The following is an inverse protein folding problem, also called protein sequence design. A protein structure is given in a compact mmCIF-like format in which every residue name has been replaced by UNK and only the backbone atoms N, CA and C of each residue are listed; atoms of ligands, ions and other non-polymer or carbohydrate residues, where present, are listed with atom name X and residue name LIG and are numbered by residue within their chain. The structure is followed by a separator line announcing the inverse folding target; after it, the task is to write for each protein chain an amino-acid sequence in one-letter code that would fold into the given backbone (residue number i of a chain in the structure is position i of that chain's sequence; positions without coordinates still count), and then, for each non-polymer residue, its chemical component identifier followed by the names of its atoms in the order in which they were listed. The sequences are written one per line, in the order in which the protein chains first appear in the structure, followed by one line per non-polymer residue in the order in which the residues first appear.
data_IF_951276074976
#
_entry.id   IF_951276074976
#
_cell.length_a   1.000
_cell.length_b   1.000
_cell.length_c   1.000
_cell.angle_alpha   90.00
_cell.angle_beta   90.00
_cell.angle_gamma   90.00
#
_symmetry.space_group_name_H-M   'P 1'
#
loop_
_entity.id
_entity.type
_entity.pdbx_description
1 polymer ?
#
# COMPACT_ATOMS: atom_id res chain seq x y z
N UNK A 1 -9.90 8.09 5.22
CA UNK A 1 -9.09 9.01 6.25
C UNK A 1 -7.73 8.40 6.11
N UNK A 2 -7.28 9.33 4.70
CA UNK A 2 -6.00 8.98 4.96
C UNK A 2 -4.98 10.59 4.45
N UNK A 3 -5.94 11.20 4.96
CA UNK A 3 -6.47 12.82 4.61
C UNK A 3 -5.74 13.82 6.17
N UNK A 4 -6.01 13.22 6.95
CA UNK A 4 -5.12 13.81 8.63
C UNK A 4 -3.32 14.13 8.03
N UNK A 5 -3.27 15.37 8.65
CA UNK A 5 -1.57 15.79 8.20
C UNK A 5 -0.75 14.79 8.96
N UNK A 6 0.27 14.40 8.16
CA UNK A 6 1.24 13.44 8.64
C UNK A 6 2.65 14.27 8.30
N UNK A 7 3.51 14.22 9.63
CA UNK A 7 3.31 13.79 11.31
C UNK A 7 2.99 14.18 12.57
N UNK A 8 2.67 14.16 13.66
CA UNK A 8 3.20 14.73 14.62
C UNK A 8 4.33 14.32 15.24
N UNK A 9 5.63 14.97 14.33
CA UNK A 9 6.76 14.60 15.22
C UNK A 9 7.04 15.73 16.15
N UNK A 10 8.32 15.90 16.93
CA UNK A 10 8.29 16.39 18.57
C UNK A 10 7.85 18.08 17.92
N UNK A 11 7.47 18.98 18.44
CA UNK A 11 7.44 20.29 18.40
C UNK A 11 8.54 21.09 17.78
N UNK A 12 8.55 21.03 16.54
CA UNK A 12 9.91 21.83 16.10
C UNK A 12 9.67 23.17 15.13
N UNK A 13 9.79 24.40 15.43
CA UNK A 13 9.33 26.03 14.81
C UNK A 13 9.16 25.78 13.42
N UNK A 14 9.28 24.41 12.13
CA UNK A 14 8.88 24.56 11.28
C UNK A 14 7.88 23.42 10.15
N UNK A 15 6.59 23.99 10.83
CA UNK A 15 5.73 23.51 10.09
C UNK A 15 5.40 24.04 8.87
N UNK A 16 6.05 23.36 7.92
CA UNK A 16 5.80 23.50 6.69
C UNK A 16 5.37 22.15 5.78
N UNK A 17 3.77 22.20 6.09
CA UNK A 17 2.56 21.45 4.70
C UNK A 17 3.44 19.93 4.50
N UNK A 18 2.98 19.17 5.72
CA UNK A 18 3.70 17.72 5.66
C UNK A 18 2.12 17.43 5.26
N UNK A 19 1.74 17.43 3.84
CA UNK A 19 0.44 16.67 3.65
C UNK A 19 0.36 15.90 2.51
N UNK A 20 0.06 14.98 2.08
CA UNK A 20 -0.15 14.37 1.37
C UNK A 20 -0.94 14.56 -0.09
N UNK A 21 -0.02 15.05 -1.20
CA UNK A 21 -0.65 16.04 -2.29
C UNK A 21 -0.85 14.83 -3.01
N UNK A 22 -0.90 13.69 -3.10
CA UNK A 22 -1.68 12.90 -4.33
C UNK A 22 -1.70 11.38 -4.24
N UNK A 23 -2.29 10.68 -4.51
CA UNK A 23 -2.50 9.16 -3.88
C UNK A 23 -2.04 7.95 -5.48
N UNK A 24 -0.89 7.13 -5.24
CA UNK A 24 -0.97 6.17 -6.10
C UNK A 24 -1.38 4.96 -5.67
N UNK A 25 -2.37 4.36 -6.88
CA UNK A 25 -2.99 2.88 -7.17
C UNK A 25 -1.79 2.36 -7.96
N UNK A 26 -1.49 1.23 -7.04
CA UNK A 26 -0.07 0.39 -7.55
C UNK A 26 -0.28 -1.00 -7.86
N UNK A 27 -0.50 -1.52 -9.06
CA UNK A 27 -0.91 -2.81 -9.57
C UNK A 27 0.66 -3.33 -9.53
N UNK A 28 1.29 -4.41 -9.03
CA UNK A 28 2.53 -5.32 -9.79
C UNK A 28 1.84 -6.58 -10.09
N UNK A 29 2.28 -6.93 -11.72
CA UNK A 29 1.53 -8.11 -12.12
C UNK A 29 2.62 -9.64 -12.00
N UNK A 30 3.89 -8.97 -11.02
CA UNK A 30 5.14 -9.97 -10.42
C UNK A 30 4.58 -10.20 -8.56
N UNK A 31 4.08 -11.23 -8.37
CA UNK A 31 3.77 -11.38 -7.18
C UNK A 31 4.78 -12.74 -6.53
N UNK A 32 5.77 -12.77 -6.14
CA UNK A 32 6.15 -14.02 -5.98
C UNK A 32 5.57 -15.08 -6.07
N UNK A 33 4.57 -14.91 -4.66
CA UNK A 33 4.23 -15.85 -3.65
C UNK A 33 2.73 -16.27 -4.45
N UNK A 34 2.19 -15.70 -5.99
CA UNK A 34 0.41 -15.90 -5.83
C UNK A 34 0.84 -16.34 -7.66
N UNK A 35 0.09 -17.49 -8.23
CA UNK A 35 -0.20 -18.06 -9.65
C UNK A 35 -1.04 -17.56 -9.51
N UNK A 36 -1.69 -16.38 -10.99
CA UNK A 36 -3.38 -16.35 -11.23
C UNK A 36 -3.83 -17.83 -11.45
N UNK A 37 -5.10 -17.89 -11.07
CA UNK A 37 -6.35 -18.80 -11.62
C UNK A 37 -6.84 -18.55 -12.99
N UNK A 38 -7.32 -19.61 -13.26
CA UNK A 38 -8.36 -18.97 -14.59
C UNK A 38 -9.30 -18.01 -14.33
N UNK A 39 -9.95 -17.98 -13.40
CA UNK A 39 -11.23 -17.45 -12.66
C UNK A 39 -10.73 -15.99 -11.96
N UNK A 40 -9.53 -15.77 -11.93
CA UNK A 40 -9.00 -14.66 -11.30
C UNK A 40 -9.11 -13.55 -12.17
N UNK A 41 -9.59 -12.14 -11.98
CA UNK A 41 -9.95 -11.07 -13.25
C UNK A 41 -8.50 -10.88 -13.88
N UNK A 42 -8.53 -10.58 -14.90
CA UNK A 42 -7.27 -9.79 -15.84
C UNK A 42 -6.68 -8.96 -15.85
N UNK A 43 -5.55 -8.79 -16.07
CA UNK A 43 -4.89 -7.22 -15.55
C UNK A 43 -5.27 -5.92 -15.98
N UNK A 44 -6.95 -6.03 -17.31
CA UNK A 44 -7.22 -5.23 -17.67
C UNK A 44 -8.54 -4.81 -16.46
N UNK A 45 -9.43 -6.23 -16.27
CA UNK A 45 -10.73 -5.94 -15.22
C UNK A 45 -10.20 -5.59 -13.91
N UNK A 46 -8.69 -5.97 -13.09
CA UNK A 46 -8.17 -5.58 -11.63
C UNK A 46 -8.20 -3.89 -11.98
N UNK A 47 -7.20 -3.88 -13.19
CA UNK A 47 -6.94 -2.28 -13.99
C UNK A 47 -8.51 -1.14 -13.80
N UNK A 48 -9.40 -1.53 -14.26
CA UNK A 48 -10.42 -1.08 -14.54
C UNK A 48 -11.48 -0.92 -12.98
N UNK A 49 -11.26 -2.19 -12.16
CA UNK A 49 -11.68 -2.03 -10.76
C UNK A 49 -11.06 -0.89 -9.88
N UNK A 50 -9.75 -0.75 -10.27
CA UNK A 50 -8.99 0.62 -9.94
C UNK A 50 -9.10 1.40 -10.35
N UNK A 51 -9.35 1.83 -11.19
CA UNK A 51 -9.57 2.88 -12.12
C UNK A 51 -11.36 3.61 -11.74
N UNK A 52 -12.18 2.33 -11.62
CA UNK A 52 -13.65 2.75 -10.81
C UNK A 52 -13.26 3.56 -9.39
N UNK A 53 -12.01 3.09 -8.75
CA UNK A 53 -11.65 3.68 -6.96
C UNK A 53 -10.95 4.77 -7.51
N UNK A 54 -10.17 4.96 -7.97
CA UNK A 54 -9.65 6.06 -8.29
C UNK A 54 -10.54 7.31 -8.62
N UNK A 55 -11.56 7.23 -9.65
CA UNK A 55 -12.22 7.84 -10.03
C UNK A 55 -13.09 8.86 -8.31
N UNK A 56 -13.53 7.67 -7.68
CA UNK A 56 -14.18 7.67 -6.68
C UNK A 56 -13.49 8.66 -5.26
N UNK A 57 -11.90 8.33 -5.46
CA UNK A 57 -11.27 8.86 -4.83
C UNK A 57 -10.48 9.87 -5.22
N UNK A 58 -10.85 10.52 -6.15
CA UNK A 58 -10.32 11.80 -6.63
C UNK A 58 -10.75 13.06 -6.67
N UNK A 59 -10.08 13.78 -5.63
CA UNK A 59 -10.43 14.82 -5.67
C UNK A 59 -9.98 16.43 -5.95
N UNK A 60 -10.26 17.77 -5.88
CA UNK A 60 -9.32 18.50 -6.74
C UNK A 60 -8.12 18.61 -5.83
N UNK A 61 -8.23 18.80 -4.49
CA UNK A 61 -7.07 19.06 -3.81
C UNK A 61 -6.23 17.28 -3.83
N UNK A 62 -6.67 16.40 -4.61
CA UNK A 62 -5.90 15.40 -3.97
C UNK A 62 -5.81 14.27 -5.16
N UNK A 63 -5.26 14.68 -6.36
CA UNK A 63 -5.31 13.73 -7.53
C UNK A 63 -4.93 12.48 -7.07
N UNK A 64 -5.69 11.52 -8.15
CA UNK A 64 -5.42 9.37 -7.72
C UNK A 64 -5.21 9.58 -9.36
N UNK A 65 -3.53 8.95 -9.14
CA UNK A 65 -3.28 7.98 -10.36
C UNK A 65 -3.11 6.58 -10.12
N UNK A 66 -2.80 5.70 -11.76
CA UNK A 66 -2.74 4.17 -11.52
C UNK A 66 -1.77 4.07 -11.80
N UNK A 67 -0.78 3.03 -11.36
CA UNK A 67 0.12 2.58 -11.88
C UNK A 67 0.61 1.28 -12.16
N UNK A 68 0.70 0.97 -13.17
CA UNK A 68 1.25 -0.61 -13.78
C UNK A 68 2.68 -0.75 -13.75
N UNK A 69 3.01 -1.79 -13.14
CA UNK A 69 4.28 -2.06 -13.15
C UNK A 69 4.76 -3.69 -13.02
N UNK A 70 5.88 -4.02 -13.46
CA UNK A 70 6.62 -5.57 -12.94
C UNK A 70 7.50 -5.69 -12.24
N UNK A 71 7.62 -5.57 -10.82
CA UNK A 71 8.62 -5.47 -9.60
C UNK A 71 8.13 -6.51 -8.75
N UNK A 72 8.34 -7.15 -8.54
CA UNK A 72 8.31 -8.53 -7.52
C UNK A 72 8.30 -7.45 -5.51
N UNK A 73 9.33 -6.55 -5.33
CA UNK A 73 10.00 -6.19 -4.32
C UNK A 73 9.54 -4.86 -4.17
N UNK A 74 9.13 -4.49 -2.75
CA UNK A 74 8.72 -3.47 -3.07
C UNK A 74 9.27 -2.15 -2.99
N UNK A 75 11.10 -2.29 -2.14
CA UNK A 75 11.94 -1.75 -2.83
C UNK A 75 12.11 -1.60 -4.60
N UNK A 76 12.25 -2.56 -5.23
CA UNK A 76 12.09 -2.46 -6.84
C UNK A 76 11.20 -1.64 -7.09
N UNK A 77 9.63 -1.51 -6.68
CA UNK A 77 8.38 -0.73 -6.66
C UNK A 77 8.81 0.54 -7.01
N UNK A 78 9.82 1.27 -5.45
CA UNK A 78 9.94 2.86 -4.87
C UNK A 78 10.76 2.81 -6.27
N UNK A 79 11.67 2.21 -6.23
CA UNK A 79 13.02 2.62 -7.48
C UNK A 79 12.31 3.58 -8.75
N UNK A 80 11.69 2.21 -9.02
CA UNK A 80 10.93 2.81 -10.59
C UNK A 80 10.04 3.77 -10.57
N UNK A 81 9.06 3.85 -9.45
CA UNK A 81 8.48 5.07 -9.03
C UNK A 81 9.59 6.71 -9.00
N UNK A 82 10.52 6.30 -8.27
CA UNK A 82 10.99 7.49 -8.27
C UNK A 82 11.98 7.50 -8.93
N UNK A 83 12.50 6.89 -10.38
CA UNK A 83 12.73 7.24 -11.04
C UNK A 83 12.32 8.12 -12.43
N UNK A 84 10.94 7.18 -12.54
CA UNK A 84 10.02 7.81 -13.51
C UNK A 84 9.81 9.13 -12.60
N UNK A 85 9.31 9.71 -11.53
CA UNK A 85 8.34 11.15 -11.37
C UNK A 85 9.98 11.80 -11.08
N UNK A 86 11.41 11.70 -11.27
CA UNK A 86 12.14 12.67 -10.86
C UNK A 86 12.79 12.95 -12.57
N UNK A 87 12.49 11.48 -13.03
CA UNK A 87 12.42 11.81 -14.55
C UNK A 87 11.52 12.86 -15.46
N UNK A 88 10.23 12.85 -14.85
CA UNK A 88 9.02 13.88 -15.56
C UNK A 88 9.23 14.83 -14.80
N UNK A 89 10.02 15.25 -13.64
CA UNK A 89 10.11 16.59 -13.09
C UNK A 89 11.46 17.28 -13.56
N UNK A 90 12.24 16.60 -14.22
CA UNK A 90 13.79 17.14 -14.48
C UNK A 90 14.04 18.31 -14.98
N UNK A 91 12.85 19.12 -15.88
CA UNK A 91 12.72 20.51 -16.33
C UNK A 91 12.22 21.61 -15.21
N UNK A 92 11.95 21.26 -14.32
CA UNK A 92 11.45 21.99 -12.77
C UNK A 92 12.45 22.39 -12.54
N UNK A 93 12.40 23.74 -11.90
CA UNK A 93 13.71 24.77 -11.41
C UNK A 93 12.67 25.43 -10.17
N UNK A 94 12.65 24.57 -9.15
CA UNK A 94 13.75 23.61 -8.17
C UNK A 94 13.31 22.19 -8.81
N UNK A 95 13.87 21.02 -8.97
CA UNK A 95 13.74 19.45 -9.02
C UNK A 95 12.19 19.85 -7.58
N UNK A 96 11.45 19.02 -8.27
CA UNK A 96 10.29 18.57 -7.34
C UNK A 96 10.68 17.31 -5.95
N UNK A 97 11.02 17.64 -4.63
CA UNK A 97 11.42 16.74 -3.83
C UNK A 97 10.46 15.73 -3.55
N UNK A 98 10.20 14.67 -4.31
CA UNK A 98 9.68 13.40 -4.51
C UNK A 98 9.71 12.55 -2.94
N UNK A 99 8.62 12.63 -2.09
CA UNK A 99 8.34 11.20 -1.07
C UNK A 99 7.30 10.75 -1.24
N UNK A 100 7.95 9.02 -1.07
CA UNK A 100 6.67 8.06 -1.42
C UNK A 100 6.42 7.10 0.19
N UNK A 101 4.89 7.20 0.50
CA UNK A 101 4.12 6.63 1.46
C UNK A 101 3.56 5.23 0.95
N UNK A 102 4.11 4.15 1.39
CA UNK A 102 3.68 3.11 1.07
C UNK A 102 2.49 2.70 2.40
N UNK A 103 1.06 1.98 1.73
CA UNK A 103 0.42 1.94 2.72
C UNK A 103 0.65 0.39 2.35
N UNK A 104 0.70 0.01 3.42
CA UNK A 104 0.91 -1.85 3.50
C UNK A 104 0.20 -2.65 4.84
N UNK A 105 -0.53 -3.85 4.19
CA UNK A 105 -0.98 -4.43 5.62
C UNK A 105 -0.15 -5.50 5.94
N UNK A 106 -0.26 -5.50 7.95
CA UNK A 106 0.56 -6.65 8.32
C UNK A 106 1.53 -7.82 7.64
N UNK A 107 0.59 -8.94 6.84
CA UNK A 107 1.61 -9.68 5.85
C UNK A 107 2.57 -9.37 4.47
N UNK A 108 1.92 -7.94 4.43
CA UNK A 108 3.17 -7.43 3.55
C UNK A 108 4.71 -6.89 4.07
N UNK A 109 4.15 -5.91 5.32
CA UNK A 109 4.95 -5.94 6.53
C UNK A 109 6.10 -6.53 6.51
N UNK A 110 5.97 -7.77 7.18
CA UNK A 110 6.48 -9.33 7.77
C UNK A 110 6.84 -9.62 6.55
N UNK A 111 6.78 -9.39 5.03
CA UNK A 111 7.62 -9.86 4.00
C UNK A 111 8.36 -9.11 3.68
N UNK A 112 8.17 -7.64 3.60
CA UNK A 112 8.63 -6.54 3.77
C UNK A 112 10.31 -6.75 4.26
N UNK A 113 10.32 -7.08 5.50
CA UNK A 113 11.67 -6.95 6.37
C UNK A 113 11.76 -8.69 6.38
N UNK A 114 11.63 -9.62 5.80
CA UNK A 114 12.18 -10.50 5.87
C UNK A 114 13.06 -11.19 4.82
N UNK A 115 14.61 -11.48 5.30
CA UNK A 115 15.25 -11.83 4.66
C UNK A 115 15.60 -12.46 3.51
N UNK A 116 14.59 -13.64 3.47
CA UNK A 116 14.28 -14.72 2.12
C UNK A 116 13.78 -13.79 1.04
N UNK A 117 13.18 -12.56 1.15
CA UNK A 117 12.66 -12.04 -0.17
C UNK A 117 13.99 -11.04 -0.43
N UNK A 118 14.89 -11.31 -0.59
CA UNK A 118 15.93 -10.51 -1.06
C UNK A 118 17.51 -11.27 -1.55
N UNK A 119 17.65 -11.07 -2.65
CA UNK A 119 18.70 -11.93 -3.39
C UNK A 119 20.00 -12.72 -2.25
N UNK A 120 20.62 -11.60 -1.75
CA UNK A 120 21.23 -11.88 -0.90
C UNK A 120 21.35 -11.83 0.39
N UNK A 121 22.42 -12.76 1.59
CA UNK A 121 22.77 -12.32 2.78
C UNK A 121 22.86 -10.46 2.52
N UNK A 122 22.79 -9.87 3.69
CA UNK A 122 22.79 -8.37 3.52
C UNK A 122 21.91 -7.46 2.87
N UNK A 123 21.48 -8.43 1.82
CA UNK A 123 20.48 -7.59 0.50
C UNK A 123 19.15 -7.35 1.20
N UNK A 124 18.80 -7.74 2.40
CA UNK A 124 17.32 -6.57 2.99
C UNK A 124 17.81 -5.41 3.56
N UNK A 125 19.04 -5.15 4.32
CA UNK A 125 19.33 -3.92 4.94
C UNK A 125 19.56 -3.04 3.78
N UNK A 126 20.49 -2.95 2.82
CA UNK A 126 20.86 -2.49 1.59
C UNK A 126 19.78 -2.05 0.92
N UNK A 127 18.70 -2.71 0.15
CA UNK A 127 17.83 -2.75 -0.10
C UNK A 127 16.59 -1.23 0.40
N UNK A 128 16.53 -1.66 1.73
CA UNK A 128 15.65 -1.11 2.75
C UNK A 128 16.25 0.43 3.07
N UNK A 129 17.94 0.31 3.22
CA UNK A 129 18.65 1.86 3.46
C UNK A 129 18.15 2.68 2.26
N UNK A 130 18.52 1.90 0.76
CA UNK A 130 18.75 2.77 -0.19
C UNK A 130 16.81 3.03 -0.24
N UNK A 131 15.74 2.25 -0.25
CA UNK A 131 14.51 2.57 -0.18
C UNK A 131 14.18 3.89 0.61
N UNK A 132 14.42 3.90 1.94
CA UNK A 132 14.30 4.76 3.05
C UNK A 132 15.09 6.07 2.44
N UNK A 133 16.33 6.49 2.18
CA UNK A 133 17.39 7.18 1.63
C UNK A 133 16.72 7.82 0.62
N UNK A 134 16.18 7.06 -0.37
CA UNK A 134 15.56 8.08 -1.68
C UNK A 134 14.10 8.48 -1.33
N UNK A 135 13.66 8.84 -0.21
CA UNK A 135 12.38 9.56 0.83
C UNK A 135 11.44 8.44 0.42
N UNK A 136 11.35 7.51 0.37
CA UNK A 136 9.97 6.18 0.52
C UNK A 136 9.90 6.09 2.49
N UNK A 137 8.87 5.63 2.46
CA UNK A 137 8.33 4.97 4.00
C UNK A 137 7.12 4.27 3.98
N UNK A 138 7.02 3.64 4.51
CA UNK A 138 6.19 2.57 5.18
C UNK A 138 5.14 2.99 6.51
N UNK A 139 3.87 2.38 6.12
CA UNK A 139 2.88 2.50 7.02
C UNK A 139 2.52 1.44 6.21
N UNK A 140 2.04 0.65 8.04
CA UNK A 140 1.48 -0.86 8.46
C UNK A 140 0.28 -0.37 8.78
N UNK A 141 -0.74 -1.00 8.32
CA UNK A 141 -2.06 -0.83 8.36
C UNK A 141 -2.60 -2.17 9.65
N UNK A 142 -3.41 -1.64 10.28
CA UNK A 142 -3.54 -3.07 11.29
C UNK A 142 -4.59 -3.73 10.63
N UNK A 143 -4.44 -5.35 11.05
CA UNK A 143 -5.35 -6.41 10.17
C UNK A 143 -6.71 -6.51 11.21
N UNK A 144 -6.12 -6.76 12.07
CA UNK A 144 -7.35 -6.91 13.37
C UNK A 144 -7.12 -6.48 15.05
N UNK A 145 -8.20 -5.71 15.34
CA UNK A 145 -7.99 -5.57 17.01
C UNK A 145 -7.87 -6.32 17.95
N UNK A 146 -7.63 -7.87 17.62
CA UNK A 146 -7.33 -8.69 18.52
C UNK A 146 -5.91 -8.72 18.87
N UNK A 147 -5.80 -8.81 20.61
CA UNK A 147 -4.16 -8.79 21.45
C UNK A 147 -2.93 -9.66 20.45
N UNK A 148 -3.81 -10.64 20.03
CA UNK A 148 -2.74 -11.82 19.18
C UNK A 148 -1.85 -10.77 17.79
N UNK A 149 -2.49 -10.04 17.49
CA UNK A 149 -2.33 -9.46 16.03
C UNK A 149 -1.77 -8.36 16.30
N UNK A 150 -1.84 -7.46 17.67
CA UNK A 150 -0.87 -6.36 17.96
C UNK A 150 0.13 -7.03 17.94
N UNK A 151 0.43 -8.01 19.20
CA UNK A 151 1.64 -8.82 19.66
C UNK A 151 2.56 -9.17 18.16
N UNK A 152 1.83 -9.54 17.37
CA UNK A 152 2.69 -9.75 15.98
C UNK A 152 3.15 -8.58 15.35
N UNK A 153 2.77 -7.78 14.93
CA UNK A 153 3.28 -6.24 14.91
C UNK A 153 4.24 -5.82 15.50
N UNK A 154 4.06 -5.28 16.67
CA UNK A 154 4.89 -5.08 17.90
C UNK A 154 6.19 -6.27 17.91
N UNK A 155 6.12 -7.40 17.89
CA UNK A 155 7.32 -8.35 17.32
C UNK A 155 8.33 -7.84 16.22
N UNK A 156 7.12 -7.89 15.08
CA UNK A 156 7.96 -7.36 13.73
C UNK A 156 8.59 -6.17 13.83
N UNK A 157 8.45 -5.12 14.67
CA UNK A 157 8.79 -3.91 14.71
C UNK A 157 10.40 -3.42 15.43
N UNK A 158 10.47 -4.75 16.60
CA UNK A 158 10.99 -4.90 17.63
C UNK A 158 11.79 -5.45 17.37
N UNK A 159 11.90 -6.05 16.00
CA UNK A 159 13.18 -6.76 15.57
C UNK A 159 14.31 -5.72 15.36
N UNK A 160 15.68 -6.61 15.93
CA UNK A 160 17.03 -5.70 16.03
C UNK A 160 17.23 -5.10 14.09
N UNK A 161 16.89 -6.09 13.54
CA UNK A 161 17.13 -5.77 12.19
C UNK A 161 16.27 -4.70 11.33
N UNK A 162 15.31 -4.31 12.47
CA UNK A 162 14.18 -3.78 11.80
C UNK A 162 14.27 -2.18 12.95
N UNK A 163 14.33 -2.38 13.80
CA UNK A 163 14.34 -1.58 14.63
C UNK A 163 14.88 0.44 14.25
N UNK A 164 16.18 0.44 13.65
CA UNK A 164 16.83 1.19 13.17
C UNK A 164 15.38 2.14 12.16
N UNK A 165 14.71 1.99 11.49
CA UNK A 165 13.45 2.53 10.74
C UNK A 165 12.60 3.16 11.14
N UNK A 166 12.33 2.14 11.93
CA UNK A 166 11.34 2.28 13.38
C UNK A 166 11.66 3.62 13.85
N UNK A 167 12.76 3.89 14.47
CA UNK A 167 13.18 4.75 15.92
C UNK A 167 13.66 6.08 14.69
N UNK A 168 13.78 6.09 13.65
CA UNK A 168 13.71 7.20 12.66
C UNK A 168 12.33 7.57 12.35
N UNK A 169 11.44 6.84 12.34
CA UNK A 169 9.95 7.10 12.09
C UNK A 169 9.45 6.71 10.71
N UNK A 170 10.65 5.77 10.10
CA UNK A 170 10.93 5.52 8.40
C UNK A 170 9.38 4.64 8.33
N UNK A 171 9.05 3.34 9.19
CA UNK A 171 8.51 2.56 9.49
C UNK A 171 7.56 2.41 10.65
N UNK A 172 6.35 2.51 10.56
CA UNK A 172 5.69 2.59 11.77
C UNK A 172 4.16 1.78 11.47
N UNK A 173 3.15 1.82 12.40
CA UNK A 173 1.61 1.51 12.22
C UNK A 173 0.96 2.43 12.26
N UNK A 174 -0.20 2.35 11.57
CA UNK A 174 -1.19 2.88 11.45
C UNK A 174 -2.67 2.34 12.14
N UNK A 175 -3.40 2.91 13.13
CA UNK A 175 -4.14 2.42 13.96
C UNK A 175 -4.27 1.75 15.27
N UNK A 176 -5.46 1.72 15.87
CA UNK A 176 -4.58 1.03 17.33
C UNK A 176 -5.67 -0.27 17.36
N UNK A 177 -6.50 -0.71 16.06
CA UNK A 177 -7.48 -1.85 16.02
C UNK A 177 -8.75 -2.00 16.01
N UNK A 178 -9.40 -0.46 16.39
CA UNK A 178 -11.19 -0.40 16.67
C UNK A 178 -11.22 0.16 15.29
N UNK A 179 -11.23 0.81 14.17
CA UNK A 179 -10.65 0.85 13.09
C UNK A 179 -11.99 0.28 12.20
N UNK A 180 -12.83 0.79 11.52
CA UNK A 180 -14.01 0.27 10.64
C UNK A 180 -13.36 -0.47 9.45
N UNK A 181 -11.89 -0.48 9.29
CA UNK A 181 -11.44 -0.89 8.04
C UNK A 181 -10.36 -2.24 8.55
N UNK A 182 -10.84 -2.25 9.74
CA UNK A 182 -10.34 -3.77 10.44
C UNK A 182 -11.22 -5.12 10.08
N UNK A 183 -10.50 -6.18 9.44
CA UNK A 183 -11.48 -7.13 9.32
C UNK A 183 -11.39 -7.39 7.48
N UNK A 184 -11.49 -6.72 7.21
CA UNK A 184 -11.74 -6.42 5.56
C UNK A 184 -10.56 -7.23 5.11
N UNK A 185 -11.08 -8.10 4.08
CA UNK A 185 -10.24 -8.69 2.82
C UNK A 185 -10.45 -9.46 2.13
N UNK A 186 -9.79 -8.78 0.50
CA UNK A 186 -10.08 -9.72 -0.46
C UNK A 186 -10.73 -10.92 -0.73
N UNK A 187 -10.27 -11.69 0.26
CA UNK A 187 -10.94 -13.25 0.17
C UNK A 187 -12.33 -13.32 0.93
N UNK A 188 -12.69 -12.56 1.78
CA UNK A 188 -14.08 -12.48 1.84
C UNK A 188 -15.27 -11.63 1.50
N UNK A 189 -14.65 -10.37 0.52
CA UNK A 189 -15.12 -10.43 -0.79
C UNK A 189 -15.70 -10.94 -1.56
N UNK A 190 -14.68 -12.18 -1.89
CA UNK A 190 -14.66 -12.63 -3.01
C UNK A 190 -15.90 -14.17 -2.61
N UNK A 191 -15.53 -14.57 -1.42
CA UNK A 191 -16.30 -15.48 -0.84
C UNK A 191 -18.10 -15.53 -1.03
N UNK A 192 -18.45 -13.88 -0.30
CA UNK A 192 -19.23 -12.92 -0.82
C UNK A 192 -20.13 -13.03 -2.11
N UNK A 193 -19.62 -12.99 -2.99
CA UNK A 193 -19.84 -12.75 -4.41
C UNK A 193 -19.47 -14.11 -4.69
N UNK A 194 -18.97 -15.18 -4.68
CA UNK A 194 -19.14 -16.97 -5.12
C UNK A 194 -20.54 -17.16 -4.07
N UNK A 195 -21.09 -16.86 -3.05
CA UNK A 195 -22.25 -17.27 -2.61
C UNK A 195 -23.49 -16.63 -2.67
N UNK A 196 -23.16 -15.56 -4.17
CA UNK A 196 -24.55 -15.26 -4.03
C UNK A 196 -25.31 -14.18 -2.96
N UNK A 197 -23.77 -13.87 -2.41
CA UNK A 197 -24.76 -12.53 -1.26
C UNK A 197 -24.40 -11.35 -1.66
N UNK A 198 -25.61 -10.67 -2.45
CA UNK A 198 -25.13 -9.11 -3.24
C UNK A 198 -25.21 -8.51 -1.68
N UNK A 199 -25.98 -8.70 -0.59
CA UNK A 199 -25.76 -7.32 0.44
C UNK A 199 -24.67 -7.59 1.29
N UNK A 200 -24.20 -8.78 1.46
CA UNK A 200 -22.61 -8.62 2.07
C UNK A 200 -21.72 -8.39 0.99
N UNK A 201 -21.58 -8.20 -0.10
CA UNK A 201 -20.55 -7.97 -1.35
C UNK A 201 -20.25 -6.89 -1.34
N UNK A 202 -21.87 -5.61 -1.37
CA UNK A 202 -21.99 -4.01 -1.73
C UNK A 202 -21.34 -3.60 -0.07
N UNK A 203 -21.88 -4.33 1.25
CA UNK A 203 -21.39 -3.96 2.47
C UNK A 203 -19.69 -3.62 2.90
N UNK A 204 -19.20 -4.54 2.04
CA UNK A 204 -17.49 -4.70 1.48
C UNK A 204 -17.14 -3.87 0.24
N UNK A 205 -17.29 -3.94 -0.64
CA UNK A 205 -16.80 -3.17 -1.96
C UNK A 205 -17.83 -1.93 -2.39
N UNK A 206 -17.14 -1.03 -2.87
CA UNK A 206 -17.72 0.32 -3.67
C UNK A 206 -19.25 -0.47 -4.60
N UNK A 207 -20.27 0.56 -4.53
CA UNK A 207 -21.54 -0.09 -5.44
C UNK A 207 -20.83 -0.01 -6.82
N UNK A 208 -20.01 0.73 -7.44
CA UNK A 208 -19.72 0.78 -8.97
C UNK A 208 -18.01 -0.15 -9.07
N UNK A 209 -17.68 -0.91 -7.89
CA UNK A 209 -17.44 -2.07 -8.48
C UNK A 209 -17.81 -3.49 -8.37
N UNK A 210 -18.78 -3.70 -7.54
CA UNK A 210 -19.62 -4.79 -7.12
C UNK A 210 -20.76 -4.90 -8.07
N UNK A 211 -21.03 -3.83 -8.80
CA UNK A 211 -22.05 -3.50 -10.51
C UNK A 211 -20.67 -4.09 -11.32
N UNK A 212 -19.64 -3.76 -11.61
CA UNK A 212 -18.86 -4.18 -12.46
C UNK A 212 -18.54 -5.76 -12.38
N UNK A 213 -17.88 -6.13 -11.04
CA UNK A 213 -17.99 -7.82 -10.73
C UNK A 213 -19.20 -8.24 -11.49
N UNK A 214 -20.44 -8.15 -11.14
CA UNK A 214 -21.83 -8.74 -11.54
C UNK A 214 -22.40 -8.85 -13.45
N UNK A 215 -21.25 -7.52 -14.18
CA UNK A 215 -21.72 -7.19 -15.40
C UNK A 215 -20.18 -8.07 -16.07
N UNK A 216 -19.20 -8.41 -15.68
CA UNK A 216 -18.02 -9.11 -15.81
C UNK A 216 -18.05 -10.14 -15.85
N UNK A 217 -19.36 -10.88 -14.97
CA UNK A 217 -19.36 -12.40 -14.35
C UNK A 217 -17.63 -12.92 -13.63
N UNK A 218 -17.02 -11.67 -13.14
CA UNK A 218 -16.17 -12.20 -12.41
C UNK A 218 -16.57 -13.08 -10.98
N UNK A 219 -15.35 -13.90 -11.01
CA UNK A 219 -15.46 -14.71 -9.71
C UNK A 219 -16.24 -15.92 -9.42
N UNK A 220 -17.26 -16.69 -11.04
CA UNK A 220 -17.80 -17.55 -11.36
C UNK A 220 -16.55 -18.10 -11.48
#
# INVERSE_FOLDING_TARGET
MASSEFPPGPSNSHANNNKYTARLLLFSTSNVDKRPKPSDPSIAQRTEMMLLLARRLSTSSTPVAIGLLNQATFAGKARVVHKYLRHANRDKDPPLDVRLTFLIGTDTLTRFVEPKYYASQGGMSKALDQFFDEGSTVVSVRRGGGEKSRRAEEAVLARQDVRPWVDQGKLRLLGDGDEEWVGISSTSVRESLVKGDREGSKALVMDEVAEYVEQEKLYE
#
